data_IF_282941193988
#
_entry.id   IF_282941193988
#
_cell.length_a   1.000
_cell.length_b   1.000
_cell.length_c   1.000
_cell.angle_alpha   90.00
_cell.angle_beta   90.00
_cell.angle_gamma   90.00
#
_symmetry.space_group_name_H-M   'P 1'
#
loop_
_entity.id
_entity.type
_entity.pdbx_description
1 polymer ?
#
# COMPACT_ATOMS: atom_id res chain seq x y z
N UNK A 1 -19.84 -6.09 -60.52
CA UNK A 1 -19.59 -5.31 -59.22
C UNK A 1 -19.90 -6.14 -58.26
N UNK A 2 -18.84 -7.11 -57.31
CA UNK A 2 -18.59 -8.17 -56.36
C UNK A 2 -19.42 -7.93 -55.73
N UNK A 3 -19.94 -9.26 -54.84
CA UNK A 3 -20.89 -9.60 -53.36
C UNK A 3 -19.79 -9.27 -52.62
N UNK A 4 -20.42 -9.43 -51.12
CA UNK A 4 -20.25 -9.86 -49.75
C UNK A 4 -19.21 -8.81 -48.92
N UNK A 5 -19.38 -8.60 -47.97
CA UNK A 5 -19.77 -9.75 -46.45
C UNK A 5 -20.41 -9.51 -45.59
N UNK A 6 -21.73 -9.37 -44.44
CA UNK A 6 -21.87 -10.18 -43.23
C UNK A 6 -20.68 -9.49 -42.11
N UNK A 7 -21.83 -8.86 -41.43
CA UNK A 7 -21.13 -8.41 -40.00
C UNK A 7 -21.50 -9.85 -38.85
N UNK A 8 -20.20 -10.08 -38.55
CA UNK A 8 -19.89 -10.58 -37.79
C UNK A 8 -19.53 -10.58 -36.48
N UNK A 9 -20.04 -11.03 -34.95
CA UNK A 9 -20.07 -10.57 -33.93
C UNK A 9 -19.00 -11.34 -33.36
N UNK A 10 -17.91 -10.80 -32.55
CA UNK A 10 -16.72 -11.26 -31.67
C UNK A 10 -17.58 -11.38 -30.65
N UNK A 11 -17.72 -12.74 -29.79
CA UNK A 11 -17.43 -13.49 -29.02
C UNK A 11 -16.82 -12.68 -27.85
N UNK A 12 -17.97 -13.00 -26.83
CA UNK A 12 -17.93 -12.91 -25.58
C UNK A 12 -17.06 -14.13 -24.90
N UNK A 13 -16.02 -13.90 -24.84
CA UNK A 13 -14.97 -14.66 -24.02
C UNK A 13 -15.08 -14.55 -22.38
N UNK A 14 -16.17 -15.10 -21.68
CA UNK A 14 -15.53 -14.91 -20.28
C UNK A 14 -13.54 -15.33 -19.89
N UNK A 15 -13.72 -14.57 -19.43
CA UNK A 15 -12.49 -14.31 -18.60
C UNK A 15 -12.19 -15.16 -17.81
N UNK A 16 -11.56 -16.24 -18.05
CA UNK A 16 -10.94 -17.14 -17.32
C UNK A 16 -10.33 -16.51 -16.27
N UNK A 17 -11.37 -16.35 -14.63
CA UNK A 17 -11.02 -16.35 -13.39
C UNK A 17 -9.82 -17.45 -13.15
N UNK A 18 -8.32 -16.91 -13.36
CA UNK A 18 -7.00 -17.61 -13.33
C UNK A 18 -6.76 -17.72 -12.06
N UNK A 19 -7.56 -19.04 -10.97
CA UNK A 19 -7.55 -18.92 -9.43
C UNK A 19 -6.32 -18.30 -9.05
N UNK A 20 -6.06 -17.72 -8.25
CA UNK A 20 -5.22 -16.68 -7.68
C UNK A 20 -3.89 -17.64 -7.26
N UNK A 21 -2.29 -17.62 -7.83
CA UNK A 21 -1.84 -18.38 -7.60
C UNK A 21 -1.79 -18.68 -5.68
N UNK A 22 -1.54 -19.79 -5.20
CA UNK A 22 -1.73 -20.11 -3.67
C UNK A 22 -0.66 -19.95 -3.19
N UNK A 23 0.28 -18.60 -3.67
CA UNK A 23 1.35 -17.52 -2.78
C UNK A 23 1.23 -16.08 -3.05
N UNK A 24 -0.35 -15.91 -3.80
CA UNK A 24 -0.03 -14.36 -3.43
C UNK A 24 -0.38 -13.78 -2.06
N UNK A 25 0.08 -13.08 -1.62
CA UNK A 25 -0.66 -12.55 -0.31
C UNK A 25 -1.44 -11.41 -0.70
N UNK A 26 -2.79 -11.39 -0.76
CA UNK A 26 -3.66 -10.56 -0.93
C UNK A 26 -4.00 -9.21 -0.03
N UNK A 27 -3.32 -8.14 -0.10
CA UNK A 27 -4.23 -7.63 0.86
C UNK A 27 -5.78 -7.47 0.92
N UNK A 28 -6.43 -7.37 1.49
CA UNK A 28 -7.92 -7.24 1.96
C UNK A 28 -8.00 -5.67 1.90
N UNK A 29 -8.81 -5.21 1.12
CA UNK A 29 -9.04 -3.41 1.21
C UNK A 29 -9.88 -3.16 1.07
N UNK A 30 -10.96 -2.56 1.83
CA UNK A 30 -12.60 -1.87 1.64
C UNK A 30 -12.30 -0.66 0.58
N UNK A 31 -12.77 -0.97 -0.32
CA UNK A 31 -13.41 0.42 -1.18
C UNK A 31 -14.11 1.49 -0.28
N UNK A 32 -13.55 2.38 -0.53
CA UNK A 32 -13.55 3.52 0.14
C UNK A 32 -12.34 3.50 1.23
N UNK A 33 -11.69 2.85 1.93
CA UNK A 33 -10.95 2.83 3.20
C UNK A 33 -9.68 3.39 2.87
N UNK A 34 -9.07 4.20 3.59
CA UNK A 34 -8.09 5.09 3.86
C UNK A 34 -7.63 4.11 4.89
N UNK A 35 -5.80 3.80 4.29
CA UNK A 35 -4.60 2.93 4.85
C UNK A 35 -3.87 3.79 4.95
N UNK A 36 -2.66 3.13 6.04
CA UNK A 36 -1.61 3.03 5.86
C UNK A 36 -0.84 2.20 5.69
N UNK A 37 0.23 1.80 4.53
CA UNK A 37 0.54 0.39 4.42
C UNK A 37 1.92 0.54 4.60
N UNK A 38 2.57 -0.25 5.04
CA UNK A 38 3.97 -0.41 5.05
C UNK A 38 4.41 -1.35 4.13
N UNK A 39 5.95 -1.02 3.39
CA UNK A 39 6.30 -1.99 2.04
C UNK A 39 7.73 -2.17 2.71
N UNK A 40 8.38 -3.43 2.45
CA UNK A 40 9.70 -3.96 2.74
C UNK A 40 10.44 -3.08 1.63
N UNK A 41 11.50 -2.64 2.22
CA UNK A 41 12.36 -1.85 0.97
C UNK A 41 13.89 -2.60 0.16
N UNK A 42 14.32 -2.92 -0.27
CA UNK A 42 15.28 -3.59 -0.91
C UNK A 42 16.62 -3.05 0.07
N UNK A 43 16.76 -2.06 0.51
CA UNK A 43 18.01 -1.28 1.08
C UNK A 43 18.26 -1.56 2.56
N UNK A 44 16.99 -2.16 3.14
CA UNK A 44 17.08 -2.89 4.59
C UNK A 44 17.32 -1.46 5.42
N UNK A 45 16.57 -0.34 5.48
CA UNK A 45 16.48 0.71 5.91
C UNK A 45 15.00 0.96 6.69
N UNK A 46 14.18 -0.40 6.93
CA UNK A 46 12.99 0.03 7.43
C UNK A 46 12.22 -0.41 6.65
N UNK A 47 10.73 -0.56 6.99
CA UNK A 47 9.67 -0.18 6.32
C UNK A 47 9.60 1.32 5.39
N UNK A 48 8.94 1.31 4.62
CA UNK A 48 8.31 2.32 3.82
C UNK A 48 7.21 2.50 4.33
N UNK A 49 6.50 3.81 4.54
CA UNK A 49 5.38 4.19 4.52
C UNK A 49 4.56 5.02 3.72
N UNK A 50 3.51 4.75 3.46
CA UNK A 50 2.56 5.51 2.50
C UNK A 50 1.36 5.21 3.04
N UNK A 51 0.51 6.57 2.66
CA UNK A 51 -1.03 6.66 3.15
C UNK A 51 -1.77 6.09 1.55
N UNK A 52 -2.60 5.26 1.47
CA UNK A 52 -3.36 4.64 0.41
C UNK A 52 -4.88 4.76 0.92
N UNK A 53 -5.37 5.60 -0.29
CA UNK A 53 -6.50 5.55 -0.19
C UNK A 53 -7.53 4.23 -1.47
N UNK A 54 -8.20 3.62 -1.09
CA UNK A 54 -8.71 2.63 -1.92
C UNK A 54 -9.88 3.22 -2.31
N UNK A 55 -9.87 3.79 -4.09
CA UNK A 55 -11.07 4.13 -4.58
C UNK A 55 -12.06 3.60 -4.89
N UNK A 56 -11.46 1.90 -5.77
CA UNK A 56 -12.53 1.52 -6.10
C UNK A 56 -11.45 -0.39 -5.95
N UNK A 57 -12.21 -1.47 -6.78
CA UNK A 57 -11.19 -2.55 -6.79
C UNK A 57 -9.91 -3.43 -6.76
N UNK A 58 -9.69 -1.98 -8.39
CA UNK A 58 -8.46 -1.81 -8.61
C UNK A 58 -7.50 -1.54 -8.67
N UNK A 59 -7.84 0.68 -8.35
CA UNK A 59 -7.46 1.42 -8.31
C UNK A 59 -7.64 2.22 -6.74
N UNK A 60 -6.13 3.17 -6.37
CA UNK A 60 -6.52 4.05 -5.65
C UNK A 60 -5.39 5.06 -5.65
N UNK A 61 -4.91 5.98 -4.98
CA UNK A 61 -3.57 6.81 -4.50
C UNK A 61 -3.52 6.79 -3.88
N UNK A 62 -2.11 6.45 -3.68
CA UNK A 62 -0.65 6.39 -3.25
C UNK A 62 -0.12 7.97 -2.51
N UNK A 63 0.29 7.88 -1.31
CA UNK A 63 0.64 9.20 -0.98
C UNK A 63 1.62 9.32 -0.14
N UNK A 64 3.13 9.25 -0.39
CA UNK A 64 4.25 8.93 0.37
C UNK A 64 5.73 10.27 -0.01
N UNK A 65 6.34 10.19 0.79
CA UNK A 65 7.14 10.40 0.39
C UNK A 65 9.17 10.09 0.06
N UNK A 66 9.61 9.90 -0.67
CA UNK A 66 10.97 9.23 -0.48
C UNK A 66 11.95 10.21 -0.86
N UNK A 67 13.20 9.46 -0.48
CA UNK A 67 14.35 9.89 -0.56
C UNK A 67 15.35 8.96 -1.17
N UNK A 68 15.50 9.46 -2.80
CA UNK A 68 16.10 8.98 -4.11
C UNK A 68 17.41 8.82 -3.78
N UNK A 69 17.97 9.44 -2.70
CA UNK A 69 19.50 9.26 -2.36
C UNK A 69 20.32 10.36 -3.14
N UNK A 70 19.22 11.28 -3.50
CA UNK A 70 20.76 12.66 -4.08
C UNK A 70 20.64 13.89 -3.05
N UNK A 71 19.72 14.46 -2.62
CA UNK A 71 19.73 15.39 -2.05
C UNK A 71 18.39 16.14 -1.07
N UNK A 72 17.26 16.02 -1.21
CA UNK A 72 15.74 16.26 -1.02
C UNK A 72 14.89 15.07 -0.71
N UNK A 73 13.86 15.36 0.50
CA UNK A 73 12.40 14.42 -0.02
C UNK A 73 11.88 15.03 -1.00
N UNK A 74 11.11 14.05 -1.80
CA UNK A 74 10.52 14.31 -2.51
C UNK A 74 9.09 13.53 -2.45
N UNK A 75 7.64 14.63 -2.51
CA UNK A 75 6.34 14.12 -2.54
C UNK A 75 5.51 13.45 -3.46
N UNK A 76 5.31 12.68 -3.76
CA UNK A 76 4.65 11.99 -4.75
C UNK A 76 3.04 11.39 -4.35
N UNK A 77 2.11 11.49 -5.40
CA UNK A 77 0.55 11.45 -5.34
C UNK A 77 0.34 10.47 -6.75
N UNK A 78 0.40 8.91 -6.44
CA UNK A 78 0.86 7.81 -7.91
C UNK A 78 -0.84 7.31 -7.80
N UNK A 79 -1.08 6.91 -8.88
CA UNK A 79 -2.02 5.93 -9.15
C UNK A 79 -1.86 4.84 -8.83
N UNK A 80 -2.05 3.72 -8.17
CA UNK A 80 -2.07 2.80 -8.56
C UNK A 80 -3.32 1.40 -7.99
N UNK A 81 -2.91 0.58 -9.17
CA UNK A 81 -4.07 -0.46 -9.59
C UNK A 81 -3.67 -1.74 -8.57
N UNK A 82 -2.77 -2.06 -8.18
CA UNK A 82 -2.36 -2.94 -7.96
C UNK A 82 -1.72 -3.34 -6.07
N UNK A 83 -1.98 -2.09 -5.25
CA UNK A 83 -1.76 -2.01 -4.27
C UNK A 83 -1.70 -3.24 -3.44
N UNK A 84 -3.14 -3.95 -3.71
CA UNK A 84 -3.88 -5.18 -3.23
C UNK A 84 -2.86 -6.03 -3.59
N UNK A 85 -1.99 -6.44 -4.37
CA UNK A 85 -1.22 -7.40 -4.68
C UNK A 85 0.36 -7.54 -4.54
N UNK A 86 0.65 -6.34 -4.26
CA UNK A 86 1.89 -5.86 -3.68
C UNK A 86 2.41 -7.00 -2.90
N UNK A 87 3.87 -7.56 -3.21
CA UNK A 87 4.33 -8.39 -2.81
C UNK A 87 5.33 -7.92 -1.62
N UNK A 88 5.92 -6.87 -1.73
CA UNK A 88 6.23 -5.59 -0.54
C UNK A 88 6.02 -5.67 0.82
N UNK A 89 4.58 -5.31 0.14
CA UNK A 89 3.39 -5.28 1.55
C UNK A 89 4.06 -6.44 2.43
N UNK A 90 3.81 -5.68 3.51
CA UNK A 90 3.42 -6.71 5.26
C UNK A 90 2.42 -6.03 6.08
N UNK A 91 2.35 -4.83 6.30
CA UNK A 91 1.27 -4.51 6.82
C UNK A 91 0.21 -3.60 5.85
N UNK A 92 -1.51 -3.69 5.86
CA UNK A 92 -2.31 -2.29 5.96
C UNK A 92 -3.01 -2.37 7.12
N UNK A 93 -2.74 -1.57 7.84
CA UNK A 93 -3.93 -0.46 8.73
C UNK A 93 -5.05 0.52 8.17
N UNK A 94 -6.55 -0.15 8.16
CA UNK A 94 -7.32 0.84 7.91
C UNK A 94 -7.54 1.69 9.11
N UNK A 95 -7.61 3.13 8.75
CA UNK A 95 -7.86 4.27 9.34
C UNK A 95 -8.94 5.09 9.52
N UNK A 96 -9.86 5.23 7.98
CA UNK A 96 -10.75 5.32 8.15
C UNK A 96 -12.02 5.21 7.01
N UNK A 97 -13.22 5.35 7.07
CA UNK A 97 -13.56 5.05 6.03
C UNK A 97 -14.14 6.73 5.34
N UNK A 98 -14.08 6.29 4.13
CA UNK A 98 -13.77 8.02 3.30
C UNK A 98 -15.01 7.68 2.73
N UNK A 99 -16.18 8.32 2.40
CA UNK A 99 -17.55 9.02 1.66
C UNK A 99 -16.57 9.31 0.40
N UNK A 100 -17.05 8.77 -0.99
CA UNK A 100 -16.59 9.07 -1.83
C UNK A 100 -16.77 10.18 -3.04
N UNK A 101 -17.53 11.16 -2.27
CA UNK A 101 -17.30 13.18 -2.67
C UNK A 101 -16.51 13.62 -1.65
N UNK A 102 -15.50 12.25 -1.07
CA UNK A 102 -14.51 13.51 0.10
C UNK A 102 -13.19 12.59 -0.19
N UNK A 103 -13.32 12.10 -1.13
CA UNK A 103 -12.14 11.85 -1.83
C UNK A 103 -11.02 12.70 -2.73
N UNK A 104 -11.65 13.60 -3.31
CA UNK A 104 -10.90 15.09 -4.20
C UNK A 104 -10.51 16.02 -3.10
N UNK A 105 -11.10 16.14 -2.14
CA UNK A 105 -11.03 16.97 -1.12
C UNK A 105 -9.96 16.56 -0.19
N UNK A 106 -9.76 15.35 -0.03
CA UNK A 106 -8.59 14.55 0.94
C UNK A 106 -7.79 14.71 0.59
N UNK A 107 -7.65 14.24 -1.04
CA UNK A 107 -6.65 14.23 -2.06
C UNK A 107 -5.58 15.79 -1.87
N UNK A 108 -6.76 16.47 -2.58
CA UNK A 108 -6.40 17.65 -2.35
C UNK A 108 -5.77 18.33 -1.15
N UNK A 109 -6.39 18.42 0.15
CA UNK A 109 -5.60 18.57 1.71
C UNK A 109 -4.35 18.07 1.60
N UNK A 110 -3.93 16.52 1.29
CA UNK A 110 -2.81 15.74 1.03
C UNK A 110 -1.93 16.55 0.49
N UNK A 111 -1.95 16.48 -0.72
CA UNK A 111 -1.19 17.61 -1.72
C UNK A 111 -1.63 17.25 -3.19
N UNK A 112 -1.14 18.24 -3.82
CA UNK A 112 -2.06 17.78 -5.31
C UNK A 112 -0.33 17.98 -6.25
N UNK A 113 -0.30 17.62 -7.53
CA UNK A 113 0.63 17.82 -8.45
C UNK A 113 1.92 17.89 -8.07
N UNK A 114 2.67 17.01 -7.29
CA UNK A 114 3.74 16.84 -6.35
C UNK A 114 3.86 18.00 -5.61
N UNK A 115 3.40 18.35 -5.04
CA UNK A 115 3.16 19.41 -3.67
C UNK A 115 2.28 19.04 -2.64
N UNK A 116 3.32 18.62 -1.66
CA UNK A 116 2.49 18.24 -0.16
C UNK A 116 1.94 19.49 0.28
N UNK A 117 1.02 19.19 1.01
CA UNK A 117 0.13 20.83 2.12
C UNK A 117 1.52 20.11 3.25
N UNK A 118 1.04 19.24 3.89
CA UNK A 118 2.72 19.10 4.67
C UNK A 118 3.78 19.48 4.57
N UNK A 119 4.61 20.49 4.74
CA UNK A 119 5.79 20.81 4.92
C UNK A 119 7.30 19.54 5.03
N UNK A 120 8.00 19.10 3.68
CA UNK A 120 8.98 18.77 4.11
C UNK A 120 10.29 19.09 4.87
N UNK A 121 9.80 19.26 6.00
CA UNK A 121 11.41 19.35 6.90
C UNK A 121 11.30 18.60 8.60
N UNK A 122 11.92 18.74 9.36
CA UNK A 122 12.30 17.92 10.26
C UNK A 122 11.25 19.45 11.05
N UNK A 123 10.69 19.02 12.45
CA UNK A 123 9.71 19.27 13.03
C UNK A 123 9.94 18.99 14.49
N UNK A 124 9.53 19.87 15.43
CA UNK A 124 9.57 19.86 16.93
C UNK A 124 9.03 19.22 18.12
N UNK A 125 7.67 18.88 16.87
CA UNK A 125 6.62 17.47 17.39
C UNK A 125 7.22 16.15 16.98
N UNK A 126 7.42 16.27 15.35
CA UNK A 126 7.42 14.73 14.86
C UNK A 126 8.96 14.49 14.58
N UNK A 127 10.00 14.91 15.09
CA UNK A 127 11.58 15.27 15.20
C UNK A 127 12.02 15.38 13.27
N UNK A 128 13.23 14.56 13.09
CA UNK A 128 13.52 14.32 11.70
C UNK A 128 12.43 13.94 10.71
N UNK A 129 12.99 14.26 9.65
CA UNK A 129 11.94 14.04 8.27
C UNK A 129 12.04 13.28 8.06
N UNK A 130 11.48 12.03 7.96
CA UNK A 130 11.49 10.64 7.31
C UNK A 130 9.96 10.34 6.63
N UNK A 131 9.53 8.88 5.99
CA UNK A 131 8.43 8.89 5.49
C UNK A 131 7.23 8.50 6.56
N UNK A 132 7.62 7.88 7.46
CA UNK A 132 6.62 7.82 8.73
C UNK A 132 6.48 8.89 9.43
N UNK A 133 7.52 9.95 9.58
CA UNK A 133 7.32 10.93 10.37
C UNK A 133 6.51 12.13 9.76
N UNK A 134 6.79 12.31 8.62
CA UNK A 134 5.99 13.10 7.42
C UNK A 134 4.75 12.49 7.43
N UNK A 135 4.18 11.38 7.25
CA UNK A 135 2.79 10.48 7.49
C UNK A 135 1.94 10.80 8.66
N UNK A 136 2.80 10.31 9.79
CA UNK A 136 1.84 10.91 11.02
C UNK A 136 1.98 12.09 11.37
N UNK A 137 2.52 13.20 11.03
CA UNK A 137 2.38 14.87 10.59
C UNK A 137 1.09 14.99 9.42
N UNK A 138 1.04 14.35 8.79
CA UNK A 138 0.00 14.27 7.63
C UNK A 138 -1.62 13.84 8.38
N UNK A 139 -1.41 12.77 9.26
CA UNK A 139 -2.84 12.43 9.96
C UNK A 139 -2.93 13.13 11.28
N UNK A 140 -2.10 13.61 11.87
CA UNK A 140 -2.13 14.82 12.43
C UNK A 140 -3.30 15.95 12.43
N UNK A 141 -2.67 16.16 11.26
CA UNK A 141 -3.40 17.45 10.55
C UNK A 141 -4.59 17.05 9.90
N UNK A 142 -4.78 15.98 9.58
CA UNK A 142 -6.14 15.37 9.11
C UNK A 142 -7.12 15.27 10.12
N UNK A 143 -6.43 14.61 11.35
CA UNK A 143 -7.77 14.51 12.71
C UNK A 143 -7.78 15.48 12.95
N UNK A 144 -7.36 16.46 13.12
CA UNK A 144 -7.50 18.04 13.63
C UNK A 144 -8.33 18.68 12.94
N UNK A 145 -8.66 18.42 11.93
CA UNK A 145 -9.28 19.22 10.40
C UNK A 145 -10.59 18.67 10.54
N UNK A 146 -10.74 17.21 10.87
CA UNK A 146 -12.05 16.25 10.56
C UNK A 146 -12.31 15.42 9.59
N UNK A 147 -11.19 15.46 8.90
CA UNK A 147 -11.03 14.43 7.91
C UNK A 147 -10.87 12.80 8.37
N UNK A 148 -10.22 12.67 9.27
CA UNK A 148 -10.58 11.58 9.73
C UNK A 148 -10.67 11.43 11.56
N UNK A 149 -10.69 10.36 11.83
CA UNK A 149 -11.14 10.78 13.38
C UNK A 149 -10.48 9.19 14.13
N UNK A 150 -9.30 9.50 14.63
CA UNK A 150 -8.38 8.30 15.59
C UNK A 150 -9.23 8.36 17.03
N UNK A 151 -9.81 7.41 17.08
CA UNK A 151 -10.76 6.61 17.93
C UNK A 151 -10.40 7.34 19.33
N UNK A 152 -11.27 7.61 20.29
CA UNK A 152 -11.21 8.66 21.73
C UNK A 152 -9.88 7.79 22.38
N UNK A 153 -9.57 8.44 23.09
CA UNK A 153 -7.97 8.26 23.45
C UNK A 153 -7.09 7.36 22.97
N UNK A 154 -7.03 7.24 21.68
CA UNK A 154 -5.88 6.68 20.47
C UNK A 154 -5.42 7.93 20.14
N UNK A 155 -3.84 7.66 19.59
CA UNK A 155 -3.12 8.80 19.16
C UNK A 155 -2.50 8.25 17.72
N UNK A 156 -2.20 9.20 17.04
CA UNK A 156 -1.26 9.03 16.10
C UNK A 156 -0.30 8.21 16.44
N UNK A 157 0.34 8.04 17.20
CA UNK A 157 1.45 7.46 17.65
C UNK A 157 1.24 5.88 17.90
N UNK A 158 0.22 6.21 18.97
CA UNK A 158 -0.92 4.14 19.05
C UNK A 158 -0.99 3.62 17.78
N UNK A 159 -1.57 4.51 16.53
CA UNK A 159 -1.32 4.25 14.92
C UNK A 159 -0.30 3.68 14.83
N UNK A 160 1.14 4.19 14.71
CA UNK A 160 2.31 4.10 14.92
C UNK A 160 2.64 2.65 15.38
N UNK A 161 2.62 2.28 16.60
CA UNK A 161 2.91 1.18 17.42
C UNK A 161 1.83 0.06 16.41
N UNK A 162 0.75 0.44 16.62
CA UNK A 162 -0.05 -0.25 15.41
C UNK A 162 0.18 -1.37 14.44
N UNK A 163 0.63 -0.10 13.56
CA UNK A 163 1.20 -0.64 11.66
C UNK A 163 3.10 -1.39 12.03
N UNK A 164 3.59 -0.40 12.70
CA UNK A 164 4.44 -1.31 13.18
C UNK A 164 4.77 -2.62 13.74
N UNK A 165 4.17 -2.84 14.72
CA UNK A 165 3.63 -3.94 15.21
C UNK A 165 2.99 -5.25 14.27
N UNK A 166 2.37 -4.88 13.54
CA UNK A 166 1.98 -6.01 12.61
C UNK A 166 2.88 -5.94 11.64
N UNK A 167 3.54 -5.02 10.89
CA UNK A 167 4.38 -5.38 9.93
C UNK A 167 5.35 -5.95 10.42
N UNK A 168 6.40 -5.90 11.88
CA UNK A 168 7.32 -6.77 11.95
C UNK A 168 6.63 -8.47 12.29
N UNK A 169 5.43 -8.46 13.04
CA UNK A 169 4.56 -9.85 13.21
C UNK A 169 4.64 -10.42 11.54
N UNK A 170 4.17 -9.55 10.78
CA UNK A 170 4.23 -10.19 9.28
C UNK A 170 5.33 -10.57 8.78
N UNK A 171 5.98 -9.42 8.82
CA UNK A 171 7.45 -9.89 8.38
C UNK A 171 7.81 -10.85 9.04
N UNK A 172 8.16 -11.67 10.01
CA UNK A 172 8.51 -12.62 11.22
C UNK A 172 7.83 -13.68 10.10
N UNK A 173 6.47 -13.98 10.15
CA UNK A 173 6.06 -15.05 9.46
C UNK A 173 6.16 -15.12 7.88
N UNK A 174 6.38 -14.31 7.05
CA UNK A 174 6.55 -14.52 5.99
C UNK A 174 7.90 -15.08 6.03
N UNK A 175 8.86 -14.53 6.57
CA UNK A 175 10.32 -15.33 6.62
C UNK A 175 10.41 -16.64 7.45
N UNK A 176 9.60 -17.15 7.96
CA UNK A 176 9.45 -18.52 8.50
C UNK A 176 8.84 -19.19 7.51
N UNK A 177 7.96 -18.67 6.98
CA UNK A 177 6.91 -19.26 5.97
C UNK A 177 8.00 -19.57 4.39
N UNK A 178 8.72 -19.29 3.70
CA UNK A 178 9.88 -18.63 3.25
C UNK A 178 10.78 -20.38 3.66
N UNK A 179 11.21 -19.80 5.19
CA UNK A 179 12.27 -20.98 5.42
C UNK A 179 12.01 -22.18 5.66
N UNK A 180 10.53 -22.53 5.70
CA UNK A 180 9.99 -23.82 4.87
C UNK A 180 10.18 -24.59 4.09
N UNK A 181 9.29 -23.44 3.17
CA UNK A 181 9.26 -23.39 1.70
C UNK A 181 10.75 -23.97 0.68
N UNK A 182 11.63 -23.26 1.45
CA UNK A 182 13.01 -23.87 0.90
C UNK A 182 13.56 -24.75 1.29
N UNK A 183 13.09 -25.74 2.60
CA UNK A 183 13.84 -26.54 2.98
C UNK A 183 12.75 -27.78 2.58
N UNK A 184 11.76 -27.52 2.56
CA UNK A 184 10.95 -28.93 1.34
C UNK A 184 11.36 -28.69 0.13
N UNK A 185 11.36 -27.43 -0.77
CA UNK A 185 12.28 -27.86 -2.29
C UNK A 185 13.50 -28.22 -2.26
N UNK A 186 14.56 -28.62 -0.83
CA UNK A 186 15.88 -29.16 -0.96
C UNK A 186 15.68 -30.79 -0.94
N UNK A 187 14.49 -30.88 0.40
CA UNK A 187 14.18 -32.63 0.48
C UNK A 187 13.33 -33.23 -0.73
N UNK A 188 12.52 -32.14 -1.81
CA UNK A 188 11.98 -32.77 -3.10
C UNK A 188 12.45 -32.80 -4.32
N UNK A 189 13.58 -32.09 -4.15
CA UNK A 189 15.00 -32.09 -5.54
C UNK A 189 15.92 -33.30 -5.03
N UNK A 190 16.25 -33.64 -3.03
CA UNK A 190 16.74 -34.80 -2.80
C UNK A 190 16.41 -35.96 -3.49
N UNK A 191 14.67 -36.32 -3.25
CA UNK A 191 13.92 -37.60 -3.30
C UNK A 191 13.81 -37.59 -4.83
N UNK A 192 14.09 -36.63 -5.83
CA UNK A 192 13.56 -36.69 -7.03
C UNK A 192 15.43 -36.72 -7.63
N UNK A 193 16.69 -36.60 -7.21
CA UNK A 193 17.66 -36.66 -7.83
C UNK A 193 18.45 -38.20 -7.23
N UNK A 194 17.64 -38.91 -6.46
CA UNK A 194 18.41 -40.18 -5.84
C UNK A 194 18.34 -41.32 -6.86
N UNK A 195 19.19 -41.84 -7.37
CA UNK A 195 19.33 -43.34 -8.40
C UNK A 195 18.70 -44.26 -8.26
#
# INVERSE_FOLDING_TARGET
>A
MSAAEAESLPHDQPHELTAADPGDVQLHLDVNGLYIILSTQEANIGCHWVLYLHIGSALGWVFHINNLGCVSWEYRCDESRDMAYSTAAVAAVKIADMAPEMHEALRRRIGFDSKPAVELADTARFGRLDCRTWLLQVLYELDNEGYISVLPGYSIHDLAEEATSLAAANQFLLQDKTAKISELRKEIISACCAP
#
